data_IF_814129060797
#
_entry.id   IF_814129060797
#
_cell.length_a   1.000
_cell.length_b   1.000
_cell.length_c   1.000
_cell.angle_alpha   90.00
_cell.angle_beta   90.00
_cell.angle_gamma   90.00
#
_symmetry.space_group_name_H-M   'P 1'
#
loop_
_entity.id
_entity.type
_entity.pdbx_description
1 polymer ?
#
# COMPACT_ATOMS: atom_id res chain seq x y z
N UNK A 1 12.85 65.04 49.75
CA UNK A 1 11.79 64.27 50.58
C UNK A 1 10.91 63.80 49.12
N UNK A 2 10.86 62.43 48.57
CA UNK A 2 10.45 61.22 48.84
C UNK A 2 9.12 62.14 48.30
N UNK A 3 8.33 61.05 47.77
CA UNK A 3 8.71 59.50 46.85
C UNK A 3 7.10 59.27 45.76
N UNK A 4 7.49 58.66 44.81
CA UNK A 4 7.00 57.78 43.85
C UNK A 4 5.72 57.42 43.49
N UNK A 5 5.14 57.54 42.55
CA UNK A 5 4.69 55.82 42.27
C UNK A 5 3.99 56.45 40.68
N UNK A 6 4.84 55.15 39.20
CA UNK A 6 4.11 54.33 38.68
C UNK A 6 3.40 55.60 37.28
N UNK A 7 4.09 54.75 36.67
CA UNK A 7 3.71 54.53 35.03
C UNK A 7 3.72 53.56 34.48
N UNK A 8 3.39 52.85 33.95
CA UNK A 8 3.01 51.55 32.99
C UNK A 8 3.66 51.93 31.53
N UNK A 9 4.92 51.22 31.47
CA UNK A 9 5.19 50.74 30.17
C UNK A 9 4.32 50.19 29.41
N UNK A 10 3.73 49.91 28.43
CA UNK A 10 3.06 49.68 27.47
C UNK A 10 4.66 49.46 26.57
N UNK A 11 4.68 47.87 26.47
CA UNK A 11 5.89 47.62 25.29
C UNK A 11 4.59 46.94 24.31
N UNK A 12 4.68 47.64 23.11
CA UNK A 12 4.03 46.88 21.77
C UNK A 12 4.82 45.74 20.85
N UNK A 13 3.97 44.50 21.13
CA UNK A 13 4.58 43.75 20.73
C UNK A 13 4.03 43.63 18.91
N UNK A 14 5.03 43.88 18.25
CA UNK A 14 4.58 43.62 16.57
C UNK A 14 4.79 42.18 16.09
N UNK A 15 2.90 41.65 16.55
CA UNK A 15 3.15 40.02 15.79
C UNK A 15 3.31 40.19 13.79
N UNK A 16 4.39 39.86 13.31
CA UNK A 16 4.43 39.60 12.06
C UNK A 16 3.69 38.43 11.87
N UNK A 17 2.79 38.44 11.36
CA UNK A 17 1.57 37.25 11.38
C UNK A 17 1.91 36.69 9.50
N UNK A 18 3.12 36.01 9.84
CA UNK A 18 3.83 35.13 8.33
C UNK A 18 2.33 34.21 7.45
N UNK A 19 1.63 34.52 6.32
CA UNK A 19 0.51 33.82 5.95
C UNK A 19 1.84 32.59 5.12
N UNK A 20 1.71 31.88 5.46
CA UNK A 20 2.16 30.78 4.55
C UNK A 20 0.95 30.24 3.57
N UNK A 21 1.08 31.04 2.64
CA UNK A 21 0.43 30.55 1.37
C UNK A 21 0.52 28.99 1.04
N UNK A 22 0.01 28.23 1.69
CA UNK A 22 0.15 26.87 0.90
C UNK A 22 -0.85 26.79 -0.51
N UNK A 23 0.23 26.43 -1.06
CA UNK A 23 0.33 26.41 -2.75
C UNK A 23 -0.71 25.23 -2.47
N UNK A 24 -1.55 25.22 -3.13
CA UNK A 24 -2.62 24.06 -3.42
C UNK A 24 -1.76 22.66 -4.03
N UNK A 25 -1.34 21.73 -3.21
CA UNK A 25 -0.48 20.84 -4.35
C UNK A 25 -1.39 20.33 -5.20
N UNK A 26 -1.18 20.27 -6.82
CA UNK A 26 -2.03 19.80 -7.55
C UNK A 26 -1.79 18.40 -7.71
N UNK A 27 -2.64 17.62 -6.85
CA UNK A 27 -1.94 16.02 -6.88
C UNK A 27 -2.67 15.89 -8.12
N UNK A 28 -2.27 15.45 -9.35
CA UNK A 28 -2.33 14.20 -10.30
C UNK A 28 -3.07 13.21 -10.32
N UNK A 29 -4.15 12.95 -10.61
CA UNK A 29 -4.57 11.05 -10.53
C UNK A 29 -4.40 10.73 -11.85
N UNK A 30 -4.21 9.22 -12.14
CA UNK A 30 -3.97 8.76 -13.20
C UNK A 30 -4.56 7.08 -12.72
N UNK A 31 -5.39 7.14 -14.26
CA UNK A 31 -6.23 5.97 -14.05
C UNK A 31 -5.37 4.77 -15.03
N UNK A 32 -5.49 3.86 -13.71
CA UNK A 32 -4.98 2.64 -14.28
C UNK A 32 -6.27 1.47 -14.60
N UNK A 33 -6.05 1.15 -16.05
CA UNK A 33 -7.56 -0.02 -16.34
C UNK A 33 -6.89 -1.49 -16.50
N UNK A 34 -7.91 -2.28 -16.33
CA UNK A 34 -7.86 -2.86 -16.46
C UNK A 34 -8.35 -4.18 -18.05
N UNK A 35 -8.29 -5.55 -18.18
CA UNK A 35 -8.43 -5.77 -19.41
C UNK A 35 -9.71 -5.80 -19.72
N UNK A 36 -10.76 -5.35 -21.12
CA UNK A 36 -11.89 -5.01 -21.17
C UNK A 36 -12.54 -6.45 -21.06
N UNK A 37 -13.54 -6.59 -20.87
CA UNK A 37 -14.55 -7.78 -21.13
C UNK A 37 -15.77 -7.03 -22.26
N UNK A 38 -16.19 -8.39 -22.98
CA UNK A 38 -17.05 -7.83 -23.86
C UNK A 38 -18.12 -8.77 -23.64
N UNK A 39 -19.63 -8.52 -23.17
CA UNK A 39 -20.48 -9.45 -22.65
C UNK A 39 -20.87 -10.13 -23.81
N UNK A 40 -20.80 -9.60 -25.09
CA UNK A 40 -21.30 -10.31 -26.20
C UNK A 40 -20.68 -11.70 -26.65
N UNK A 41 -19.64 -12.03 -26.16
CA UNK A 41 -18.18 -13.16 -26.26
C UNK A 41 -17.77 -14.00 -25.29
N UNK A 42 -17.70 -13.06 -24.04
CA UNK A 42 -17.05 -13.52 -22.63
C UNK A 42 -18.45 -14.27 -22.03
N UNK A 43 -18.34 -15.59 -21.49
CA UNK A 43 -19.24 -15.93 -21.05
C UNK A 43 -19.30 -15.69 -19.20
N UNK A 44 -20.08 -15.74 -18.26
CA UNK A 44 -20.28 -15.50 -16.69
C UNK A 44 -18.70 -15.67 -16.08
N UNK A 45 -18.55 -16.94 -16.21
CA UNK A 45 -17.50 -17.50 -15.26
C UNK A 45 -16.08 -16.78 -15.95
N UNK A 46 -16.00 -16.88 -17.02
CA UNK A 46 -14.56 -16.11 -16.94
C UNK A 46 -14.51 -14.51 -17.19
N UNK A 47 -15.86 -13.91 -16.52
CA UNK A 47 -15.59 -12.84 -16.15
C UNK A 47 -14.66 -12.19 -14.83
N UNK A 48 -12.79 -12.10 -15.19
CA UNK A 48 -12.21 -12.11 -13.91
C UNK A 48 -10.93 -11.05 -14.14
N UNK A 49 -10.95 -10.78 -13.08
CA UNK A 49 -9.45 -10.05 -13.35
C UNK A 49 -7.87 -10.13 -12.31
N UNK A 50 -7.22 -10.31 -12.62
CA UNK A 50 -5.68 -10.58 -11.37
C UNK A 50 -5.02 -9.79 -11.99
N UNK A 51 -3.94 -9.76 -11.23
CA UNK A 51 -2.58 -8.90 -11.44
C UNK A 51 -2.13 -9.13 -13.31
N UNK A 52 -2.59 -10.35 -14.02
CA UNK A 52 -2.10 -10.58 -15.12
C UNK A 52 -3.05 -9.75 -16.06
N UNK A 53 -3.84 -8.72 -15.36
CA UNK A 53 -4.72 -8.60 -16.96
C UNK A 53 -5.12 -6.72 -16.56
N UNK A 54 -4.99 -6.73 -15.27
CA UNK A 54 -5.62 -5.55 -14.32
C UNK A 54 -4.32 -4.74 -13.71
N UNK A 55 -3.35 -4.19 -13.63
CA UNK A 55 -2.19 -3.52 -13.41
C UNK A 55 -2.13 -2.68 -11.78
N UNK A 56 -3.92 -2.49 -11.86
CA UNK A 56 -4.21 -1.52 -10.53
C UNK A 56 -4.71 -2.94 -9.13
N UNK A 57 -4.42 -4.19 -9.35
CA UNK A 57 -4.20 -5.10 -8.22
C UNK A 57 -3.04 -5.36 -8.48
N UNK A 58 -2.43 -5.11 -7.21
CA UNK A 58 -1.05 -5.80 -7.04
C UNK A 58 -0.92 -6.96 -6.74
N UNK A 59 0.83 -7.04 -7.24
CA UNK A 59 1.26 -8.47 -7.14
C UNK A 59 2.89 -8.31 -7.45
N UNK A 60 3.48 -9.25 -6.56
CA UNK A 60 5.32 -8.99 -6.28
C UNK A 60 5.84 -10.43 -6.86
N UNK A 61 5.44 -9.75 -8.62
CA UNK A 61 5.70 -10.62 -10.01
C UNK A 61 7.04 -11.46 -10.21
N UNK A 62 8.12 -10.22 -9.40
CA UNK A 62 9.70 -10.28 -9.27
C UNK A 62 10.14 -11.61 -8.35
N UNK A 63 8.89 -11.80 -7.30
CA UNK A 63 9.77 -12.73 -6.01
C UNK A 63 9.31 -14.23 -6.38
N UNK A 64 8.65 -14.62 -7.32
CA UNK A 64 8.25 -16.07 -7.41
C UNK A 64 8.15 -16.41 -8.72
N UNK A 65 9.09 -17.94 -8.89
CA UNK A 65 8.79 -18.54 -10.39
C UNK A 65 7.47 -19.12 -10.74
N UNK A 66 6.59 -19.27 -9.68
CA UNK A 66 5.67 -19.90 -9.56
C UNK A 66 4.39 -19.14 -9.01
N UNK A 67 3.76 -18.89 -10.37
CA UNK A 67 3.14 -17.61 -10.87
C UNK A 67 1.71 -18.40 -11.15
N UNK A 68 0.70 -19.25 -9.92
CA UNK A 68 -0.56 -19.36 -10.27
C UNK A 68 -1.27 -18.32 -10.32
N UNK A 69 -2.25 -18.46 -11.72
CA UNK A 69 -3.45 -17.39 -12.07
C UNK A 69 -4.19 -17.18 -10.56
N UNK A 70 -4.75 -16.46 -10.05
CA UNK A 70 -5.13 -15.88 -8.65
C UNK A 70 -4.45 -15.59 -7.43
N UNK A 71 -2.82 -15.46 -7.74
CA UNK A 71 -2.10 -15.41 -6.65
C UNK A 71 -2.05 -13.80 -6.33
N UNK A 72 -2.39 -13.75 -4.91
CA UNK A 72 -2.49 -11.92 -4.84
C UNK A 72 -3.78 -11.59 -4.66
N UNK A 73 -4.38 -10.46 -5.16
CA UNK A 73 -5.44 -9.97 -5.50
C UNK A 73 -6.05 -10.94 -7.04
N UNK A 74 -7.90 -10.92 -6.35
CA UNK A 74 -8.29 -11.48 -7.59
C UNK A 74 -9.82 -11.11 -7.19
N UNK A 75 -10.42 -10.73 -8.49
CA UNK A 75 -12.11 -9.82 -8.77
C UNK A 75 -12.18 -10.81 -9.80
N UNK A 76 -13.59 -11.49 -9.55
CA UNK A 76 -14.48 -12.24 -10.75
C UNK A 76 -15.69 -12.53 -10.31
N UNK A 77 -16.24 -12.84 -11.47
CA UNK A 77 -17.65 -13.00 -11.16
C UNK A 77 -18.12 -14.35 -11.04
N UNK A 78 -18.90 -14.34 -10.29
CA UNK A 78 -19.40 -15.84 -9.87
C UNK A 78 -21.11 -15.57 -10.05
N UNK A 79 -21.40 -16.43 -11.08
CA UNK A 79 -23.15 -16.15 -11.39
C UNK A 79 -24.34 -17.08 -10.12
N UNK A 80 -25.09 -16.08 -9.68
CA UNK A 80 -25.72 -17.17 -8.64
C UNK A 80 -27.34 -17.52 -9.14
N UNK A 81 -27.51 -18.92 -9.57
CA UNK A 81 -28.92 -19.06 -9.99
C UNK A 81 -30.14 -18.86 -9.10
N UNK A 82 -29.41 -18.20 -7.75
CA UNK A 82 -31.14 -18.12 -7.28
C UNK A 82 -31.24 -16.11 -7.44
N UNK A 83 -30.14 -15.33 -7.79
CA UNK A 83 -30.02 -14.07 -8.05
C UNK A 83 -31.51 -13.75 -9.20
N UNK A 84 -31.92 -12.09 -8.38
CA UNK A 84 -33.22 -11.99 -9.30
C UNK A 84 -32.83 -11.46 -10.39
N UNK A 85 -31.51 -11.04 -11.14
CA UNK A 85 -31.23 -10.55 -12.38
C UNK A 85 -30.43 -11.16 -12.93
N UNK A 86 -30.81 -11.66 -14.83
CA UNK A 86 -30.32 -12.50 -15.78
C UNK A 86 -28.33 -12.22 -15.30
N UNK A 87 -27.95 -13.51 -15.19
CA UNK A 87 -26.83 -13.39 -15.48
C UNK A 87 -25.65 -12.53 -16.17
N UNK A 88 -24.47 -11.90 -15.94
CA UNK A 88 -23.58 -11.65 -17.21
C UNK A 88 -23.15 -11.98 -17.99
N UNK A 89 -22.85 -11.62 -19.22
CA UNK A 89 -21.85 -12.63 -20.21
C UNK A 89 -22.69 -12.99 -21.51
N UNK A 90 -21.85 -13.82 -22.24
CA UNK A 90 -22.14 -14.15 -23.38
C UNK A 90 -24.24 -14.54 -23.67
N UNK A 91 -24.46 -15.38 -22.70
CA UNK A 91 -26.01 -15.98 -22.31
C UNK A 91 -26.79 -14.75 -22.30
N UNK A 92 -26.24 -13.71 -21.55
CA UNK A 92 -27.50 -12.64 -21.04
C UNK A 92 -26.29 -10.82 -22.08
N UNK A 93 -26.07 -10.53 -23.29
CA UNK A 93 -25.00 -9.77 -23.46
C UNK A 93 -25.66 -8.66 -22.83
N UNK A 94 -27.20 -8.21 -22.94
CA UNK A 94 -27.08 -6.66 -22.14
C UNK A 94 -27.61 -6.75 -20.60
N UNK A 95 -27.66 -7.95 -20.04
CA UNK A 95 -27.36 -7.71 -18.82
C UNK A 95 -26.45 -7.03 -18.45
N UNK A 96 -26.38 -6.12 -17.08
CA UNK A 96 -25.74 -4.80 -16.72
C UNK A 96 -25.91 -4.77 -15.22
N UNK A 97 -26.58 -5.71 -14.03
CA UNK A 97 -26.57 -5.87 -13.00
C UNK A 97 -25.76 -7.04 -12.23
N UNK A 98 -25.21 -7.02 -11.45
CA UNK A 98 -24.84 -7.85 -10.77
C UNK A 98 -25.68 -8.16 -9.37
N UNK A 99 -26.13 -8.77 -9.29
CA UNK A 99 -27.05 -9.30 -7.87
C UNK A 99 -25.82 -9.28 -6.77
N UNK A 100 -26.66 -9.29 -5.39
CA UNK A 100 -25.57 -9.36 -3.78
C UNK A 100 -25.13 -10.57 -4.07
N UNK A 101 -23.37 -10.83 -3.96
CA UNK A 101 -22.49 -12.31 -3.78
C UNK A 101 -22.12 -12.25 -4.89
N UNK A 102 -22.20 -11.90 -6.57
CA UNK A 102 -22.06 -12.15 -7.50
C UNK A 102 -20.84 -11.60 -8.09
N UNK A 103 -20.01 -10.58 -7.35
CA UNK A 103 -18.97 -10.19 -7.28
C UNK A 103 -18.10 -10.26 -6.07
N UNK A 104 -17.01 -11.28 -6.52
CA UNK A 104 -16.23 -11.83 -5.52
C UNK A 104 -14.58 -11.36 -5.84
N UNK A 105 -14.57 -10.93 -4.58
CA UNK A 105 -12.91 -10.16 -4.01
C UNK A 105 -12.17 -11.01 -3.69
N UNK A 106 -10.81 -11.48 -3.89
CA UNK A 106 -10.29 -12.43 -2.48
C UNK A 106 -8.58 -11.73 -3.12
N UNK A 107 -7.95 -12.01 -1.74
CA UNK A 107 -6.95 -11.73 -1.58
C UNK A 107 -6.31 -12.60 -0.60
N UNK A 108 -4.36 -12.93 -0.94
CA UNK A 108 -4.05 -14.06 0.36
C UNK A 108 -2.57 -13.05 0.65
N UNK A 109 -1.99 -13.55 1.84
CA UNK A 109 -0.76 -13.00 1.98
C UNK A 109 0.23 -13.71 1.74
N UNK A 110 0.97 -12.72 1.62
CA UNK A 110 2.22 -13.32 0.52
C UNK A 110 4.05 -12.92 1.61
N UNK A 111 4.51 -13.90 1.18
CA UNK A 111 5.93 -13.87 2.36
C UNK A 111 7.12 -13.00 1.71
N UNK A 112 7.07 -12.24 2.02
CA UNK A 112 8.53 -11.53 1.54
C UNK A 112 9.48 -11.72 2.36
N UNK A 113 10.84 -11.41 1.48
CA UNK A 113 12.09 -10.99 2.74
C UNK A 113 12.27 -9.50 2.58
N UNK A 114 12.87 -9.31 3.60
CA UNK A 114 13.68 -8.48 4.46
C UNK A 114 14.66 -8.04 3.34
N UNK A 115 15.00 -6.52 2.99
CA UNK A 115 15.96 -6.27 1.91
C UNK A 115 17.47 -6.99 2.25
N UNK A 116 17.74 -6.42 3.87
CA UNK A 116 18.96 -6.97 4.49
C UNK A 116 19.56 -8.27 4.36
N UNK A 117 17.79 -9.12 4.61
CA UNK A 117 17.86 -10.64 4.57
C UNK A 117 18.31 -11.14 3.42
N UNK A 118 17.98 -10.26 1.72
CA UNK A 118 18.27 -10.89 0.76
C UNK A 118 19.75 -10.28 0.15
N UNK A 119 20.21 -9.25 0.41
CA UNK A 119 21.36 -8.45 0.25
C UNK A 119 22.47 -8.80 0.97
N UNK A 120 22.32 -8.96 2.15
CA UNK A 120 23.86 -9.02 2.90
C UNK A 120 23.47 -10.53 3.41
N UNK A 121 24.43 -11.18 4.04
CA UNK A 121 25.29 -12.39 4.03
C UNK A 121 25.41 -12.54 5.46
N UNK A 122 24.93 -13.78 6.21
CA UNK A 122 24.67 -14.39 7.50
C UNK A 122 23.72 -13.25 8.14
N UNK A 123 22.95 -12.88 7.93
CA UNK A 123 21.56 -12.33 8.39
C UNK A 123 20.89 -13.38 9.30
N UNK A 124 20.81 -13.19 10.73
CA UNK A 124 19.87 -14.29 11.46
C UNK A 124 18.86 -13.98 12.13
N UNK A 125 19.29 -12.24 12.82
CA UNK A 125 17.95 -11.45 13.49
C UNK A 125 16.73 -10.87 12.77
N UNK A 126 16.58 -11.17 11.47
CA UNK A 126 15.38 -10.83 10.79
C UNK A 126 15.48 -12.05 9.37
N UNK A 127 14.39 -11.99 9.02
CA UNK A 127 14.17 -12.61 8.13
C UNK A 127 12.92 -12.62 6.51
N UNK A 128 12.02 -12.84 6.99
CA UNK A 128 10.84 -12.53 6.64
C UNK A 128 10.04 -11.87 7.01
N UNK A 129 8.80 -11.19 6.40
CA UNK A 129 7.60 -10.35 6.88
C UNK A 129 6.83 -11.22 5.87
N UNK A 130 5.20 -10.63 5.93
CA UNK A 130 4.08 -11.05 5.22
C UNK A 130 3.57 -10.11 4.79
N UNK A 131 2.89 -9.67 3.46
CA UNK A 131 2.63 -8.49 2.68
C UNK A 131 1.30 -9.17 2.30
N UNK A 132 -0.11 -8.13 2.24
CA UNK A 132 -1.33 -8.39 2.08
C UNK A 132 -1.77 -7.12 1.16
N UNK A 133 -2.01 -7.30 0.23
CA UNK A 133 -2.71 -6.00 -0.61
C UNK A 133 -4.53 -6.36 -0.78
N UNK A 134 -4.71 -5.00 -0.47
CA UNK A 134 -6.63 -5.04 -0.42
C UNK A 134 -7.18 -3.88 -1.38
N UNK A 135 -7.40 -3.89 -2.25
CA UNK A 135 -7.80 -3.06 -3.54
C UNK A 135 -6.72 -2.51 -4.13
N UNK A 136 -5.46 -2.96 -3.75
CA UNK A 136 -4.21 -3.18 -3.95
C UNK A 136 -3.43 -1.62 -3.46
N UNK A 137 -3.87 -1.68 -2.20
CA UNK A 137 -2.91 -0.89 -1.30
C UNK A 137 -2.06 -1.84 -0.34
N UNK A 138 -1.02 -1.76 -0.02
CA UNK A 138 0.01 -2.75 0.50
C UNK A 138 0.10 -2.73 1.63
N UNK A 139 -0.28 -3.62 2.50
CA UNK A 139 0.07 -3.74 3.96
C UNK A 139 0.98 -4.81 3.95
N UNK A 140 1.50 -4.43 5.88
CA UNK A 140 2.27 -5.57 6.03
C UNK A 140 1.41 -6.63 7.32
N UNK A 141 1.06 -7.36 6.86
CA UNK A 141 0.96 -8.83 7.79
C UNK A 141 1.55 -8.90 9.49
N UNK A 142 0.67 -8.58 10.18
CA UNK A 142 1.01 -9.05 11.90
C UNK A 142 0.83 -10.52 11.86
N UNK A 143 1.79 -10.91 12.61
CA UNK A 143 1.94 -12.76 13.17
C UNK A 143 1.67 -13.33 12.16
N UNK A 144 1.97 -13.18 10.68
CA UNK A 144 1.19 -13.77 9.86
C UNK A 144 -0.10 -14.25 9.77
N UNK A 145 -0.91 -13.26 10.19
CA UNK A 145 -2.41 -13.58 10.12
C UNK A 145 -2.89 -12.16 9.21
N UNK A 146 -3.21 -12.97 8.31
CA UNK A 146 -3.69 -11.30 7.50
C UNK A 146 -5.08 -11.03 7.28
N UNK A 147 -5.22 -11.36 8.50
CA UNK A 147 -6.82 -10.77 9.71
C UNK A 147 -6.06 -9.03 10.11
N UNK A 148 -4.88 -9.44 10.07
CA UNK A 148 -4.40 -8.06 10.81
C UNK A 148 -3.25 -7.23 10.23
N UNK A 149 -3.58 -6.19 9.69
CA UNK A 149 -3.08 -5.56 9.06
C UNK A 149 -2.50 -4.14 9.63
N UNK A 150 -0.82 -3.86 8.86
CA UNK A 150 -0.45 -2.54 9.25
C UNK A 150 -0.16 -1.69 8.19
N UNK A 151 -0.31 -0.67 7.32
CA UNK A 151 0.18 0.21 6.12
C UNK A 151 1.81 0.40 6.43
N UNK A 152 1.94 -0.17 4.80
CA UNK A 152 3.96 0.07 4.74
C UNK A 152 3.65 1.25 4.18
N UNK A 153 4.63 2.32 4.98
CA UNK A 153 5.14 3.59 4.47
C UNK A 153 6.22 3.43 3.59
N UNK A 154 7.33 2.67 3.68
CA UNK A 154 8.40 2.78 3.03
C UNK A 154 9.10 1.53 2.96
N UNK A 155 9.49 1.56 1.69
CA UNK A 155 10.59 -0.05 1.56
C UNK A 155 12.00 0.55 0.42
N UNK A 156 12.87 1.00 0.94
CA UNK A 156 14.47 1.39 0.23
C UNK A 156 14.76 0.27 -0.84
N UNK A 157 15.10 0.25 -2.01
CA UNK A 157 15.26 -0.49 -2.74
C UNK A 157 16.50 -1.07 -2.43
N UNK A 158 17.54 -2.30 -3.11
CA UNK A 158 18.70 -2.79 -2.52
C UNK A 158 19.99 -1.95 -3.46
N UNK A 159 19.44 -0.76 -4.67
CA UNK A 159 20.28 0.97 -4.42
C UNK A 159 20.12 1.57 -3.86
N UNK A 160 18.94 1.23 -3.14
CA UNK A 160 18.98 3.24 -2.05
C UNK A 160 20.07 3.38 -0.88
N UNK A 161 20.18 4.74 -0.68
CA UNK A 161 20.72 4.62 0.79
C UNK A 161 20.63 6.14 0.92
N UNK A 162 20.81 6.13 2.28
CA UNK A 162 20.37 7.59 3.05
C UNK A 162 21.79 7.60 3.88
N UNK A 163 22.57 8.83 3.38
CA UNK A 163 23.71 9.26 4.28
C UNK A 163 22.67 10.60 5.90
N UNK A 164 23.47 9.88 6.60
CA UNK A 164 22.94 10.95 7.50
C UNK A 164 24.32 11.30 8.31
N UNK A 165 24.51 12.51 8.97
CA UNK A 165 25.34 13.38 9.20
C UNK A 165 24.75 13.48 10.97
N UNK A 166 26.36 13.43 11.87
CA UNK A 166 25.52 13.39 13.42
C UNK A 166 24.54 14.72 13.55
N UNK A 167 23.68 14.50 14.58
CA UNK A 167 22.88 15.49 15.20
C UNK A 167 21.92 15.62 13.55
N UNK A 168 21.79 15.10 12.78
CA UNK A 168 20.50 14.80 11.37
C UNK A 168 19.63 14.65 11.83
N UNK A 169 18.37 14.65 11.45
CA UNK A 169 16.97 14.55 11.25
C UNK A 169 16.87 13.86 10.16
N UNK A 170 16.27 12.42 9.19
CA UNK A 170 15.80 12.45 8.58
C UNK A 170 14.36 12.24 8.79
N UNK A 171 13.47 13.19 8.51
CA UNK A 171 11.96 12.79 8.45
C UNK A 171 11.22 11.97 6.82
N UNK A 172 10.55 10.82 8.23
CA UNK A 172 9.59 10.05 6.71
C UNK A 172 8.41 10.51 6.85
N UNK A 173 7.36 9.13 6.17
CA UNK A 173 5.62 9.87 6.15
C UNK A 173 5.51 9.67 7.90
N UNK A 174 4.03 10.02 7.95
CA UNK A 174 3.13 9.68 9.00
C UNK A 174 3.78 10.65 10.09
N UNK A 175 4.67 11.34 10.30
CA UNK A 175 5.17 11.98 11.65
C UNK A 175 6.67 11.05 11.97
N UNK A 176 7.04 10.32 11.16
CA UNK A 176 8.15 9.21 11.46
C UNK A 176 9.46 10.00 11.46
N UNK A 177 10.15 10.23 12.13
CA UNK A 177 12.11 10.38 11.99
C UNK A 177 12.75 9.71 12.62
N UNK A 178 14.01 9.76 11.73
CA UNK A 178 15.32 9.42 12.90
C UNK A 178 16.29 10.21 12.94
N UNK A 179 16.92 10.36 13.96
CA UNK A 179 17.91 11.03 14.32
C UNK A 179 19.64 9.86 14.16
N UNK A 180 20.34 10.70 13.83
CA UNK A 180 21.79 10.03 13.97
C UNK A 180 22.77 10.96 14.91
N UNK A 181 21.89 10.93 15.85
CA UNK A 181 22.61 11.53 16.92
C UNK A 181 23.98 11.95 17.23
N UNK A 182 24.74 11.08 17.35
CA UNK A 182 26.11 10.61 17.39
C UNK A 182 27.18 8.88 16.80
N UNK A 183 28.19 9.51 16.58
CA UNK A 183 29.53 8.61 16.13
C UNK A 183 30.21 8.21 16.94
N UNK A 184 30.69 7.29 17.99
CA UNK A 184 31.68 6.86 18.25
C UNK A 184 33.31 7.58 18.00
N UNK A 185 34.03 7.28 18.90
CA UNK A 185 35.29 8.46 18.85
C UNK A 185 36.38 7.25 17.99
N UNK A 186 36.23 5.87 17.50
CA UNK A 186 36.50 5.15 17.27
C UNK A 186 36.13 5.06 15.50
N UNK A 187 34.82 5.85 15.43
CA UNK A 187 34.00 5.61 14.05
C UNK A 187 33.75 4.23 14.10
N UNK A 188 33.27 3.41 14.56
CA UNK A 188 32.22 2.08 14.28
C UNK A 188 31.19 2.19 15.36
N UNK A 189 30.81 2.75 15.75
CA UNK A 189 29.36 3.06 16.66
C UNK A 189 28.73 4.37 15.81
N UNK A 190 26.88 3.90 15.95
CA UNK A 190 26.78 5.46 15.70
C UNK A 190 25.14 5.18 16.91
N UNK A 191 24.85 6.38 17.16
CA UNK A 191 23.65 6.22 18.26
C UNK A 191 22.22 6.48 17.63
N UNK A 192 21.81 6.36 17.37
CA UNK A 192 20.29 6.69 16.61
C UNK A 192 18.92 6.47 17.65
N UNK A 193 17.59 7.52 17.15
CA UNK A 193 16.84 7.34 17.86
C UNK A 193 15.88 7.63 16.89
N UNK A 194 14.66 6.50 16.71
CA UNK A 194 13.09 6.65 16.39
C UNK A 194 12.51 7.35 17.06
N UNK A 195 11.89 8.48 15.78
CA UNK A 195 11.18 8.91 16.74
C UNK A 195 9.54 9.12 16.06
N UNK A 196 8.51 9.65 16.36
CA UNK A 196 7.07 9.47 15.88
C UNK A 196 6.34 11.34 16.33
N UNK A 197 6.52 12.41 15.81
CA UNK A 197 5.34 12.86 15.85
C UNK A 197 6.29 14.00 17.47
N UNK A 198 7.62 13.74 16.95
CA UNK A 198 8.80 14.25 18.47
C UNK A 198 8.49 13.66 19.39
N UNK A 199 7.78 12.50 19.58
CA UNK A 199 8.06 11.37 20.50
C UNK A 199 8.60 10.27 20.00
N UNK A 200 9.77 10.39 21.38
CA UNK A 200 11.32 9.01 21.22
C UNK A 200 10.32 7.78 21.39
N UNK A 201 10.28 7.05 19.99
CA UNK A 201 9.70 5.59 20.50
C UNK A 201 10.64 4.90 20.86
N UNK A 202 12.00 4.80 20.07
CA UNK A 202 12.97 3.66 20.26
C UNK A 202 14.53 4.31 20.08
N UNK A 203 15.72 3.86 21.03
CA UNK A 203 17.01 4.70 20.94
C UNK A 203 18.00 3.02 21.36
N UNK A 204 18.91 2.83 19.68
CA UNK A 204 20.04 2.47 19.60
C UNK A 204 21.19 1.93 19.40
N UNK A 205 22.11 1.66 19.95
CA UNK A 205 23.70 1.97 19.50
C UNK A 205 23.87 1.12 18.49
N UNK A 206 24.22 0.49 17.31
CA UNK A 206 24.78 0.25 16.49
C UNK A 206 25.85 0.14 16.05
N UNK A 207 26.83 -1.21 15.76
CA UNK A 207 27.74 -0.96 15.69
C UNK A 207 28.72 -2.22 13.77
N UNK A 208 29.11 -1.15 13.14
CA UNK A 208 29.82 -1.66 12.06
C UNK A 208 31.03 -2.50 12.20
N UNK A 209 31.38 -2.79 13.43
CA UNK A 209 32.92 -3.28 13.44
C UNK A 209 32.43 -4.90 14.19
N UNK A 210 31.06 -5.46 13.96
CA UNK A 210 30.22 -6.81 14.65
C UNK A 210 30.12 -7.59 13.51
N UNK A 211 29.10 -8.45 13.67
CA UNK A 211 28.89 -9.41 12.36
C UNK A 211 27.87 -8.43 12.03
N UNK A 212 26.94 -8.77 10.56
CA UNK A 212 25.96 -8.10 10.07
C UNK A 212 24.59 -8.20 10.58
N UNK A 213 24.61 -8.41 11.53
CA UNK A 213 23.42 -8.51 12.37
C UNK A 213 23.68 -7.71 13.67
N UNK A 214 24.81 -7.28 13.87
CA UNK A 214 25.41 -6.04 14.74
C UNK A 214 24.91 -4.59 14.07
N UNK A 215 24.88 -4.50 12.67
CA UNK A 215 24.55 -3.63 12.23
C UNK A 215 23.31 -3.34 11.47
N UNK A 216 22.49 -3.93 12.06
CA UNK A 216 20.86 -4.01 12.24
C UNK A 216 20.45 -2.89 13.37
N UNK A 217 19.60 -2.37 12.93
CA UNK A 217 18.62 -1.66 13.86
C UNK A 217 17.18 -1.96 13.56
N UNK A 218 16.55 -2.62 14.37
CA UNK A 218 15.23 -2.48 14.09
C UNK A 218 13.97 -2.11 15.78
N UNK A 219 12.94 -1.87 15.52
CA UNK A 219 12.28 -1.53 16.83
C UNK A 219 10.88 -2.26 16.41
N UNK A 220 10.17 -3.13 17.71
CA UNK A 220 9.33 -3.86 17.67
C UNK A 220 8.11 -3.25 18.75
N UNK A 221 6.71 -3.53 18.83
CA UNK A 221 6.26 -3.48 19.58
C UNK A 221 4.89 -4.05 20.07
N UNK A 222 4.37 -4.40 20.66
CA UNK A 222 3.15 -5.50 20.96
C UNK A 222 2.07 -4.74 20.48
N UNK A 223 1.42 -5.11 19.47
CA UNK A 223 0.14 -5.06 18.73
C UNK A 223 -0.74 -4.78 19.90
N UNK A 224 -2.26 -4.20 19.87
CA UNK A 224 -3.52 -4.18 20.67
C UNK A 224 -3.74 -5.66 21.44
N UNK A 225 -3.78 -6.63 20.48
CA UNK A 225 -3.74 -8.30 20.60
C UNK A 225 -2.52 -8.74 20.95
N UNK A 226 -1.31 -8.24 21.82
CA UNK A 226 0.06 -8.91 22.27
C UNK A 226 0.92 -9.74 21.18
N UNK A 227 0.78 -9.34 19.74
CA UNK A 227 1.53 -9.99 19.21
C UNK A 227 2.71 -8.75 18.56
N UNK A 228 4.03 -9.36 18.55
CA UNK A 228 5.15 -8.19 18.50
C UNK A 228 5.05 -7.82 17.15
N UNK A 229 5.30 -6.99 16.70
CA UNK A 229 4.98 -6.04 15.16
C UNK A 229 6.78 -5.41 15.35
N UNK A 230 7.47 -5.88 14.17
CA UNK A 230 8.66 -4.76 13.51
C UNK A 230 8.12 -3.93 12.79
N UNK A 231 8.47 -2.99 13.42
CA UNK A 231 7.19 -1.70 12.73
C UNK A 231 8.62 -0.47 11.91
N UNK A 232 9.82 -0.86 12.23
CA UNK A 232 11.15 -0.23 11.96
C UNK A 232 12.24 -0.93 12.01
N UNK A 233 12.69 -0.72 10.77
CA UNK A 233 14.58 -1.14 10.25
C UNK A 233 14.92 -0.72 9.65
N UNK A 234 16.21 -0.92 9.86
CA UNK A 234 17.31 -0.31 8.97
C UNK A 234 18.45 -0.91 9.31
N UNK A 235 19.72 -0.92 7.91
CA UNK A 235 20.85 -1.33 7.96
C UNK A 235 22.07 -0.50 7.97
N UNK A 236 23.00 -0.07 9.18
CA UNK A 236 23.71 0.81 8.97
C UNK A 236 25.11 -0.22 8.13
N UNK A 237 25.40 0.43 6.88
CA UNK A 237 26.26 -0.03 6.08
C UNK A 237 27.84 -0.04 6.59
N UNK A 238 27.95 1.74 6.54
CA UNK A 238 29.29 2.04 6.99
C UNK A 238 28.67 3.40 7.84
N UNK A 239 30.00 3.35 9.06
CA UNK A 239 30.15 4.55 9.31
C UNK A 239 31.55 5.29 9.12
N UNK A 240 31.61 6.99 9.49
CA UNK A 240 32.58 7.62 9.03
C UNK A 240 32.79 8.47 9.86
N UNK A 241 34.18 8.39 10.67
CA UNK A 241 34.50 9.42 11.92
C UNK A 241 35.70 10.21 11.09
N UNK A 242 35.15 11.56 10.43
CA UNK A 242 35.93 12.26 9.81
C UNK A 242 36.55 13.51 11.04
N UNK A 243 37.57 14.24 10.91
CA UNK A 243 37.95 15.31 12.10
C UNK A 243 37.15 16.41 12.33
N UNK A 244 36.00 16.69 10.67
CA UNK A 244 34.95 17.67 10.87
C UNK A 244 33.67 17.32 11.06
N UNK A 245 33.58 16.31 10.11
CA UNK A 245 32.01 15.64 10.31
C UNK A 245 32.00 14.03 10.46
N UNK A 246 30.90 13.81 10.96
CA UNK A 246 30.67 12.46 11.34
C UNK A 246 29.17 11.98 10.39
N UNK A 247 29.62 10.89 10.44
CA UNK A 247 27.90 10.24 9.52
C UNK A 247 27.51 8.74 8.92
N UNK A 248 26.95 8.60 8.91
CA UNK A 248 26.63 6.95 8.59
C UNK A 248 25.66 7.08 7.33
N UNK A 249 26.04 5.80 6.53
CA UNK A 249 25.21 5.63 5.83
C UNK A 249 24.10 4.07 5.37
N UNK A 250 23.02 4.29 5.62
CA UNK A 250 21.88 3.94 5.86
C UNK A 250 21.39 3.00 4.65
N UNK A 251 21.05 1.42 4.42
CA UNK A 251 20.43 0.66 3.44
C UNK A 251 19.34 -0.14 4.12
N UNK A 252 18.24 -0.27 3.19
CA UNK A 252 17.22 -1.47 3.09
C UNK A 252 16.78 -0.72 4.48
N UNK A 253 16.27 0.21 4.51
CA UNK A 253 14.88 0.97 5.36
C UNK A 253 13.75 0.83 5.52
N UNK A 254 13.02 -0.07 6.75
CA UNK A 254 12.01 -0.42 6.11
C UNK A 254 10.97 -0.11 7.39
N UNK A 255 9.84 0.80 7.23
CA UNK A 255 8.76 1.04 7.87
C UNK A 255 7.30 0.64 7.25
N UNK A 256 6.96 0.44 8.32
CA UNK A 256 5.30 0.31 8.72
C UNK A 256 4.66 1.15 9.60
N UNK A 257 3.58 1.68 9.47
CA UNK A 257 2.91 2.59 10.07
C UNK A 257 2.29 1.74 11.77
N UNK A 258 3.11 1.97 13.01
CA UNK A 258 2.94 1.45 13.95
C UNK A 258 1.18 1.73 14.77
N UNK A 259 0.46 3.07 13.94
CA UNK A 259 -0.99 3.43 14.65
C UNK A 259 -1.62 2.75 13.33
N UNK A 260 -1.92 2.60 12.61
CA UNK A 260 -2.24 1.99 11.16
C UNK A 260 -2.99 0.76 11.19
N UNK A 261 -2.43 0.07 12.27
CA UNK A 261 -3.11 -1.33 12.70
C UNK A 261 -4.62 -1.52 12.57
N UNK A 262 -5.00 -2.42 12.29
CA UNK A 262 -6.46 -3.12 11.18
C UNK A 262 -6.64 -4.44 11.58
N UNK A 263 -7.93 -4.61 12.25
CA UNK A 263 -7.76 -6.38 12.24
C UNK A 263 -9.51 -5.86 11.67
N UNK A 264 -9.50 -7.04 10.82
CA UNK A 264 -10.40 -7.52 9.53
C UNK A 264 -11.26 -9.12 9.87
N UNK A 265 -12.30 -8.39 10.20
CA UNK A 265 -13.47 -9.62 11.05
C UNK A 265 -14.74 -10.43 9.67
N UNK A 266 -15.06 -11.05 9.55
CA UNK A 266 -16.73 -11.58 8.71
C UNK A 266 -17.39 -10.59 9.21
N UNK A 267 -17.78 -9.83 8.25
CA UNK A 267 -18.97 -8.80 8.40
C UNK A 267 -18.26 -7.46 8.53
N UNK A 268 -17.11 -7.01 7.77
CA UNK A 268 -16.82 -5.93 7.78
C UNK A 268 -16.89 -5.24 6.78
N UNK A 269 -17.38 -3.91 6.29
CA UNK A 269 -17.38 -3.57 5.31
C UNK A 269 -16.21 -2.58 4.55
N UNK A 270 -16.07 -2.62 3.80
CA UNK A 270 -15.34 -2.04 2.27
C UNK A 270 -15.54 -1.51 1.52
N UNK A 271 -16.40 -0.46 1.67
CA UNK A 271 -17.24 -0.04 0.30
C UNK A 271 -18.57 -0.73 -0.23
N UNK A 272 -18.98 -1.24 -1.59
CA UNK A 272 -19.51 -2.24 -1.67
C UNK A 272 -19.25 -3.31 -1.09
N UNK A 273 -18.39 -3.59 -0.82
CA UNK A 273 -18.13 -5.28 -0.49
C UNK A 273 -18.35 -5.25 0.94
N UNK A 274 -18.30 -6.80 1.49
CA UNK A 274 -18.95 -7.07 2.91
C UNK A 274 -17.67 -8.50 2.95
N UNK A 275 -16.99 -8.55 3.91
CA UNK A 275 -15.86 -10.06 4.41
C UNK A 275 -16.60 -11.17 4.72
N UNK A 276 -16.70 -11.96 3.69
CA UNK A 276 -17.99 -13.32 3.58
C UNK A 276 -16.86 -14.41 5.07
N UNK A 277 -15.43 -14.16 4.53
CA UNK A 277 -14.37 -14.78 5.43
C UNK A 277 -13.26 -13.71 5.79
N UNK A 278 -12.69 -14.43 6.79
CA UNK A 278 -11.47 -13.86 7.33
C UNK A 278 -10.80 -14.85 8.13
N UNK A 279 -9.57 -14.93 7.28
CA UNK A 279 -9.11 -16.12 8.39
C UNK A 279 -7.12 -15.78 8.03
N UNK A 280 -6.17 -16.34 8.80
CA UNK A 280 -4.93 -16.46 8.47
C UNK A 280 -4.67 -16.31 7.32
N UNK A 281 -4.59 -17.00 6.02
CA UNK A 281 -4.38 -17.09 4.79
C UNK A 281 -4.22 -16.05 4.05
N UNK A 282 -5.86 -15.40 4.52
CA UNK A 282 -6.22 -14.44 3.45
C UNK A 282 -7.72 -13.94 3.89
N UNK A 283 -8.53 -13.30 2.81
CA UNK A 283 -9.74 -12.66 2.97
C UNK A 283 -10.48 -13.00 1.81
N UNK A 284 -11.69 -12.75 1.84
CA UNK A 284 -13.05 -13.51 0.88
C UNK A 284 -14.10 -12.07 0.56
N UNK A 285 -14.19 -11.40 0.13
CA UNK A 285 -15.67 -10.60 -0.32
C UNK A 285 -16.41 -10.60 -1.38
N UNK A 286 -17.57 -10.36 -0.68
CA UNK A 286 -18.72 -10.42 -2.10
C UNK A 286 -19.64 -8.96 -1.93
N UNK A 287 -19.95 -8.52 -3.04
CA UNK A 287 -20.66 -7.15 -2.95
C UNK A 287 -22.00 -7.35 -1.86
N UNK A 288 -22.17 -6.67 -1.35
CA UNK A 288 -23.33 -6.49 -0.07
C UNK A 288 -24.82 -6.23 -0.78
N UNK A 289 -24.49 -5.67 -1.71
CA UNK A 289 -25.57 -4.59 -2.22
C UNK A 289 -25.30 -5.38 -3.96
N UNK A 290 -26.85 -4.95 -4.82
CA UNK A 290 -26.34 -5.35 -6.31
C UNK A 290 -26.11 -3.98 -6.95
N UNK A 291 -25.19 -4.38 -7.83
CA UNK A 291 -24.59 -3.44 -8.56
C UNK A 291 -24.69 -2.91 -9.77
N UNK A 292 -25.59 -1.76 -10.44
CA UNK A 292 -26.11 -2.04 -11.81
C UNK A 292 -24.92 -0.76 -12.47
N UNK A 293 -24.31 -1.64 -13.64
CA UNK A 293 -23.40 -1.01 -14.36
C UNK A 293 -23.81 -0.30 -15.07
N UNK A 294 -23.29 1.29 -14.96
CA UNK A 294 -24.21 2.00 -15.93
C UNK A 294 -23.33 1.79 -17.35
N UNK A 295 -24.00 1.26 -18.25
CA UNK A 295 -23.46 1.38 -19.89
C UNK A 295 -23.88 2.45 -20.69
N UNK A 296 -23.35 3.55 -20.31
CA UNK A 296 -23.06 5.13 -20.89
C UNK A 296 -21.79 5.60 -20.71
N UNK A 297 -21.17 5.59 -22.25
CA UNK A 297 -19.72 5.88 -22.07
C UNK A 297 -19.12 7.41 -21.18
N UNK A 298 -18.47 7.09 -20.39
CA UNK A 298 -17.44 7.90 -19.73
C UNK A 298 -17.92 7.75 -17.94
N UNK A 299 -19.40 6.90 -17.94
CA UNK A 299 -19.96 7.50 -16.41
C UNK A 299 -19.42 5.96 -15.38
N UNK A 300 -18.94 6.36 -14.79
CA UNK A 300 -18.15 5.27 -13.65
C UNK A 300 -19.13 4.91 -12.53
N UNK A 301 -19.10 3.60 -12.37
CA UNK A 301 -20.04 2.71 -11.42
C UNK A 301 -19.21 2.40 -10.43
N UNK A 302 -18.95 2.67 -9.30
CA UNK A 302 -18.29 2.66 -7.88
C UNK A 302 -18.33 1.12 -7.53
N UNK A 303 -17.50 0.62 -6.81
CA UNK A 303 -17.13 -0.80 -6.65
C UNK A 303 -17.28 -0.30 -5.10
N UNK A 304 -15.23 -0.08 -4.82
CA UNK A 304 -14.58 0.17 -3.77
C UNK A 304 -13.80 1.30 -3.79
N UNK A 305 -13.80 2.18 -2.64
CA UNK A 305 -12.77 3.41 -2.54
C UNK A 305 -12.29 3.65 -3.60
N UNK A 306 -11.06 4.05 -4.55
CA UNK A 306 -11.03 4.44 -5.81
C UNK A 306 -10.92 3.48 -6.90
N UNK A 307 -11.20 2.35 -6.87
CA UNK A 307 -11.70 1.04 -7.52
C UNK A 307 -13.12 1.21 -8.42
N UNK A 308 -13.67 1.27 -9.97
CA UNK A 308 -14.91 1.82 -10.42
C UNK A 308 -15.07 0.61 -11.70
N UNK A 309 -16.15 0.47 -11.78
CA UNK A 309 -15.92 0.21 -13.68
C UNK A 309 -16.47 1.38 -14.43
N UNK A 310 -15.34 0.85 -15.18
CA UNK A 310 -16.25 2.06 -16.76
C UNK A 310 -16.68 1.35 -17.88
N UNK A 311 -17.71 1.51 -18.99
CA UNK A 311 -18.11 0.53 -19.63
C UNK A 311 -18.77 1.46 -20.95
N UNK A 312 -18.62 1.04 -21.52
CA UNK A 312 -19.61 1.44 -23.06
C UNK A 312 -20.30 1.27 -23.37
N UNK A 313 -21.27 2.28 -24.05
CA UNK A 313 -22.34 2.71 -24.37
C UNK A 313 -23.22 1.05 -24.73
N UNK A 314 -24.49 0.73 -24.30
CA UNK A 314 -24.98 -0.70 -24.95
C UNK A 314 -24.78 -0.58 -26.50
N UNK A 315 -25.04 -1.89 -27.08
CA UNK A 315 -24.67 -2.69 -28.13
C UNK A 315 -23.53 -2.04 -28.86
N UNK A 316 -21.99 -1.47 -28.17
CA UNK A 316 -20.90 -1.50 -28.95
C UNK A 316 -20.08 -2.42 -28.83
N UNK A 317 -20.95 -3.57 -27.95
CA UNK A 317 -19.73 -5.13 -27.48
C UNK A 317 -20.36 -5.70 -28.83
N UNK A 318 -19.90 -6.84 -28.85
CA UNK A 318 -20.38 -8.14 -29.72
C UNK A 318 -21.56 -8.73 -29.88
N UNK A 319 -21.82 -9.38 -30.64
CA UNK A 319 -22.99 -10.03 -31.31
C UNK A 319 -22.74 -11.15 -30.25
N UNK A 320 -24.68 -11.81 -28.96
CA UNK A 320 -24.32 -12.84 -28.53
C UNK A 320 -24.06 -13.78 -28.97
N UNK A 321 -24.03 -15.02 -28.67
CA UNK A 321 -23.58 -15.93 -29.03
C UNK A 321 -25.21 -16.79 -30.13
N UNK A 322 -26.22 -16.35 -29.66
CA UNK A 322 -27.49 -16.33 -30.22
C UNK A 322 -28.35 -15.23 -31.46
N UNK A 323 -26.68 -14.16 -31.84
CA UNK A 323 -26.96 -13.41 -32.73
C UNK A 323 -28.20 -12.21 -32.94
N UNK A 324 -28.21 -12.42 -31.45
CA UNK A 324 -29.74 -11.46 -31.79
C UNK A 324 -29.78 -10.10 -30.68
N UNK A 325 -28.56 -9.57 -30.01
CA UNK A 325 -28.78 -8.93 -29.23
C UNK A 325 -27.13 -8.23 -29.34
N UNK A 326 -26.54 -7.47 -29.30
CA UNK A 326 -25.23 -6.89 -29.39
C UNK A 326 -25.04 -6.64 -28.03
N UNK A 327 -24.22 -6.79 -26.96
CA UNK A 327 -23.62 -6.64 -25.43
C UNK A 327 -22.92 -5.03 -25.26
N UNK A 328 -22.28 -4.98 -24.89
CA UNK A 328 -21.29 -3.42 -24.32
C UNK A 328 -20.15 -4.18 -23.70
N UNK A 329 -18.55 -3.46 -23.88
CA UNK A 329 -17.49 -3.81 -23.32
C UNK A 329 -17.26 -2.73 -21.90
N UNK A 330 -16.87 -3.76 -20.99
CA UNK A 330 -16.92 -2.68 -19.74
C UNK A 330 -15.38 -3.08 -19.12
N UNK A 331 -14.63 -2.54 -18.43
CA UNK A 331 -13.30 -2.86 -17.35
C UNK A 331 -13.43 -2.01 -16.21
N UNK A 332 -12.70 -2.85 -15.15
CA UNK A 332 -12.26 -2.24 -13.83
C UNK A 332 -11.12 -0.88 -14.37
N UNK A 333 -11.47 0.10 -13.27
CA UNK A 333 -9.83 1.20 -13.06
C UNK A 333 -9.93 1.42 -11.72
N UNK A 334 -8.79 1.72 -11.49
CA UNK A 334 -8.48 1.98 -10.14
C UNK A 334 -7.83 3.35 -10.49
N UNK A 335 -7.93 4.47 -9.69
CA UNK A 335 -7.35 5.35 -9.88
C UNK A 335 -6.25 5.35 -8.74
N UNK A 336 -5.29 6.66 -9.31
CA UNK A 336 -3.65 6.56 -8.27
C UNK A 336 -3.71 8.08 -8.41
N UNK A 337 -3.45 8.60 -7.06
CA UNK A 337 -3.01 9.55 -7.21
C UNK A 337 -1.65 9.61 -7.09
N UNK A 338 -0.90 10.75 -7.55
CA UNK A 338 0.39 10.96 -7.69
C UNK A 338 1.10 12.82 -6.67
N UNK A 339 1.40 12.43 -6.20
CA UNK A 339 1.90 13.77 -5.12
C UNK A 339 3.05 14.07 -5.52
N UNK A 340 3.16 15.17 -6.40
CA UNK A 340 4.47 15.74 -6.63
C UNK A 340 5.53 16.06 -5.28
N UNK A 341 6.05 14.83 -5.17
CA UNK A 341 7.53 14.99 -4.11
C UNK A 341 8.13 15.72 -4.65
N UNK A 342 7.74 17.66 -4.24
CA UNK A 342 9.30 18.65 -4.60
C UNK A 342 9.60 18.28 -3.02
N UNK A 343 11.03 17.78 -2.58
CA UNK A 343 11.82 18.12 -2.49
C UNK A 343 12.58 18.83 -2.90
N UNK A 344 12.41 20.19 -2.26
CA UNK A 344 13.24 21.30 -3.01
C UNK A 344 14.85 21.46 -2.16
N UNK A 345 15.68 20.63 -2.66
CA UNK A 345 17.08 20.70 -2.78
C UNK A 345 17.97 21.27 -3.84
N UNK A 346 18.19 22.05 -3.19
CA UNK A 346 19.10 23.39 -4.23
C UNK A 346 19.92 23.12 -3.81
N UNK A 347 20.54 21.98 -4.89
CA UNK A 347 22.13 22.18 -5.23
C UNK A 347 23.07 22.61 -6.06
N UNK A 348 23.39 24.01 -5.29
CA UNK A 348 24.38 24.48 -6.01
C UNK A 348 25.71 24.19 -5.96
N UNK A 349 26.05 23.17 -7.22
CA UNK A 349 27.31 22.48 -7.07
C UNK A 349 28.06 23.83 -8.06
N UNK A 350 29.20 24.99 -6.94
CA UNK A 350 30.17 24.86 -7.16
C UNK A 350 31.06 24.20 -8.12
N UNK A 351 31.44 24.20 -9.41
CA UNK A 351 32.21 23.51 -10.48
C UNK A 351 33.39 23.92 -10.12
N UNK A 352 34.36 23.01 -9.87
CA UNK A 352 36.04 22.74 -9.57
C UNK A 352 36.43 22.12 -11.25
N UNK A 353 36.82 22.62 -11.99
CA UNK A 353 36.86 21.71 -13.33
C UNK A 353 37.97 21.39 -12.91
N UNK A 354 38.83 19.79 -13.36
CA UNK A 354 40.35 19.56 -13.82
C UNK A 354 40.00 18.70 -14.66
N UNK A 355 40.53 18.66 -15.80
CA UNK A 355 40.76 17.81 -16.94
C UNK A 355 41.97 16.67 -16.95
N UNK A 356 41.73 15.53 -16.94
CA UNK A 356 42.70 14.87 -17.85
C UNK A 356 42.25 13.27 -18.45
N UNK A 357 42.20 13.86 -19.79
CA UNK A 357 42.61 13.10 -21.13
C UNK A 357 42.71 11.42 -20.77
N UNK A 358 42.03 10.68 -21.75
CA UNK A 358 41.20 9.23 -22.31
C UNK A 358 43.01 7.94 -21.87
N UNK A 359 42.66 7.65 -22.08
CA UNK A 359 43.16 5.77 -23.26
C UNK A 359 42.17 4.38 -23.06
N UNK A 360 41.78 4.42 -24.32
CA UNK A 360 41.23 3.22 -24.81
C UNK A 360 41.96 1.88 -23.80
N UNK A 361 41.36 0.71 -24.03
CA UNK A 361 41.27 -0.86 -24.67
C UNK A 361 39.80 -1.19 -24.45
N UNK A 362 39.50 -1.67 -25.94
CA UNK A 362 38.89 -2.85 -25.66
C UNK A 362 39.02 -4.18 -25.45
N UNK A 363 38.30 -5.29 -25.02
CA UNK A 363 37.32 -6.60 -25.18
C UNK A 363 36.70 -7.32 -25.32
N UNK A 364 36.49 -7.98 -26.25
CA UNK A 364 35.27 -8.81 -26.23
C UNK A 364 35.48 -10.19 -26.48
N UNK A 365 34.51 -11.20 -25.49
CA UNK A 365 34.96 -12.78 -26.00
C UNK A 365 33.50 -12.97 -25.48
N UNK A 366 32.49 -13.28 -26.61
CA UNK A 366 31.96 -14.79 -26.72
C UNK A 366 30.76 -15.36 -25.74
N UNK A 367 29.28 -15.50 -26.04
CA UNK A 367 28.68 -16.81 -25.16
C UNK A 367 28.93 -18.05 -26.00
N UNK A 368 28.79 -19.13 -25.12
CA UNK A 368 28.36 -20.69 -26.04
C UNK A 368 27.43 -20.97 -24.64
N UNK A 369 26.42 -21.95 -25.70
CA UNK A 369 25.54 -22.75 -24.84
C UNK A 369 25.85 -24.00 -25.29
N UNK A 370 25.26 -24.46 -24.12
CA UNK A 370 24.64 -25.92 -24.27
C UNK A 370 24.05 -26.67 -23.14
N UNK A 371 23.05 -27.44 -23.64
CA UNK A 371 21.94 -28.22 -23.52
C UNK A 371 22.76 -29.91 -23.03
N UNK A 372 22.15 -30.32 -21.56
CA UNK A 372 22.09 -31.94 -21.60
C UNK A 372 20.99 -32.13 -20.79
N UNK A 373 20.05 -32.72 -21.32
CA UNK A 373 19.29 -33.88 -20.33
C UNK A 373 19.93 -34.61 -19.97
N UNK A 374 19.02 -35.40 -19.10
CA UNK A 374 18.65 -36.65 -18.55
C UNK A 374 18.01 -37.15 -17.74
N UNK A 375 16.82 -37.80 -18.04
CA UNK A 375 15.79 -38.43 -17.33
C UNK A 375 16.32 -40.02 -16.66
N UNK A 376 15.78 -40.10 -15.74
CA UNK A 376 15.61 -41.39 -15.18
C UNK A 376 14.56 -41.74 -13.85
N UNK A 377 13.77 -42.26 -14.20
CA UNK A 377 12.51 -42.93 -12.96
C UNK A 377 13.14 -44.05 -12.17
N UNK A 378 12.80 -43.95 -11.41
CA UNK A 378 12.12 -45.27 -10.47
C UNK A 378 11.19 -45.09 -8.96
N UNK A 379 10.60 -46.49 -9.42
CA UNK A 379 9.11 -46.48 -8.29
C UNK A 379 9.27 -46.78 -7.18
N UNK A 380 8.60 -46.77 -6.07
CA UNK A 380 7.49 -47.85 -5.71
C UNK A 380 7.30 -47.26 -4.02
N UNK A 381 5.73 -47.55 -4.31
CA UNK A 381 5.14 -47.97 -3.31
C UNK A 381 5.20 -47.51 -1.68
N UNK A 382 4.06 -47.55 -0.89
CA UNK A 382 2.50 -47.83 -0.22
C UNK A 382 2.29 -47.56 1.04
N UNK A 383 0.75 -47.74 0.85
CA UNK A 383 0.04 -48.04 2.04
C UNK A 383 0.14 -46.97 3.71
N UNK A 384 -1.27 -46.14 3.46
CA UNK A 384 -2.31 -46.29 3.86
C UNK A 384 -1.95 -46.35 6.21
N UNK A 385 -2.97 -45.29 6.62
CA UNK A 385 -3.98 -45.51 8.02
C UNK A 385 -4.25 -44.41 8.31
N UNK A 386 -5.91 -44.16 8.05
CA UNK A 386 -6.46 -43.11 8.65
C UNK A 386 -7.93 -44.37 9.84
N UNK A 387 -8.00 -43.36 10.82
CA UNK A 387 -9.29 -43.32 11.34
C UNK A 387 -9.05 -42.49 12.34
N UNK A 388 -9.66 -41.10 12.62
CA UNK A 388 -11.10 -40.75 11.92
C UNK A 388 -11.68 -40.13 14.06
N UNK A 389 -12.84 -39.23 13.31
CA UNK A 389 -13.91 -39.12 14.76
C UNK A 389 -13.17 -37.87 15.85
N UNK A 390 -14.19 -36.92 15.89
CA UNK A 390 -15.18 -36.51 15.88
C UNK A 390 -15.80 -35.28 16.69
N UNK A 391 -16.30 -34.37 15.73
CA UNK A 391 -17.41 -33.64 15.80
C UNK A 391 -17.96 -32.46 17.23
N UNK A 392 -18.81 -31.58 16.88
CA UNK A 392 -19.31 -30.66 17.93
C UNK A 392 -19.65 -29.17 17.82
N UNK A 393 -20.94 -28.81 17.07
CA UNK A 393 -21.45 -27.22 17.11
C UNK A 393 -21.84 -26.91 18.52
N UNK A 394 -21.44 -25.16 18.43
CA UNK A 394 -23.10 -24.84 18.87
C UNK A 394 -22.33 -23.11 19.12
N UNK A 395 -23.00 -22.04 18.47
CA UNK A 395 -24.10 -20.83 18.46
C UNK A 395 -24.22 -20.02 19.78
N UNK A 396 -24.38 -19.20 20.03
CA UNK A 396 -23.97 -17.36 19.62
C UNK A 396 -24.67 -16.39 21.38
N UNK A 397 -24.19 -15.55 20.69
CA UNK A 397 -25.03 -14.23 21.57
C UNK A 397 -24.37 -13.20 20.66
N UNK A 398 -26.12 -12.05 20.28
CA UNK A 398 -25.35 -10.79 19.48
C UNK A 398 -25.29 -9.98 20.66
N UNK A 399 -24.27 -9.00 20.00
CA UNK A 399 -24.82 -7.49 20.30
C UNK A 399 -24.48 -6.66 19.04
N UNK A 400 -25.20 -5.73 19.08
CA UNK A 400 -25.16 -4.31 17.81
C UNK A 400 -23.62 -3.28 18.31
N UNK A 401 -22.92 -2.99 17.80
CA UNK A 401 -22.60 -2.00 17.59
C UNK A 401 -21.92 -1.32 16.41
N UNK A 402 -22.45 0.43 16.34
CA UNK A 402 -22.26 0.87 15.28
C UNK A 402 -20.51 1.37 15.53
N UNK A 403 -19.74 0.23 14.33
CA UNK A 403 -18.56 0.61 13.82
C UNK A 403 -18.16 1.82 12.36
N UNK A 404 -18.00 3.16 12.88
CA UNK A 404 -17.42 4.13 12.39
C UNK A 404 -16.13 3.69 11.46
N UNK A 405 -15.78 3.86 10.01
CA UNK A 405 -14.76 3.37 9.30
C UNK A 405 -13.69 4.34 9.44
N UNK A 406 -12.73 4.30 10.39
CA UNK A 406 -11.55 4.72 10.51
C UNK A 406 -10.13 4.73 9.07
N UNK A 407 -10.52 5.90 8.18
CA UNK A 407 -9.71 5.49 7.28
C UNK A 407 -9.17 6.43 6.26
N UNK A 408 -11.07 7.31 5.89
CA UNK A 408 -10.89 8.01 4.79
C UNK A 408 -11.87 9.82 5.38
N UNK A 409 -10.19 10.51 5.34
CA UNK A 409 -10.82 11.79 5.41
C UNK A 409 -11.24 12.32 4.19
N UNK A 410 -12.32 11.97 3.64
CA UNK A 410 -12.44 13.04 2.24
C UNK A 410 -13.83 13.63 2.87
N UNK A 411 -13.57 15.24 3.03
CA UNK A 411 -14.22 16.24 3.47
C UNK A 411 -15.38 16.76 2.30
N UNK A 412 -15.99 16.12 2.12
CA UNK A 412 -17.14 16.64 1.49
C UNK A 412 -17.58 18.02 1.75
N UNK A 413 -17.45 18.92 1.24
CA UNK A 413 -17.58 20.34 1.35
C UNK A 413 -18.91 20.44 0.75
N UNK A 414 -20.25 19.90 1.07
CA UNK A 414 -21.28 20.59 0.70
C UNK A 414 -21.69 22.16 0.70
N UNK A 415 -21.29 22.83 -0.51
CA UNK A 415 -21.53 24.17 -0.27
C UNK A 415 -23.26 24.43 -0.82
N UNK A 416 -24.15 24.34 0.26
CA UNK A 416 -25.40 24.56 0.03
C UNK A 416 -25.55 26.21 0.04
N UNK A 417 -25.71 27.07 -0.80
CA UNK A 417 -25.87 28.34 -1.40
C UNK A 417 -27.11 28.57 -1.05
N UNK A 418 -27.48 28.86 -0.01
CA UNK A 418 -28.97 29.81 0.85
C UNK A 418 -28.96 31.04 0.32
N UNK A 419 -29.68 31.74 -0.76
CA UNK A 419 -29.73 32.90 -1.10
C UNK A 419 -30.55 33.71 0.42
N UNK A 420 -29.93 34.48 0.65
CA UNK A 420 -30.46 35.80 1.72
C UNK A 420 -31.09 37.23 0.87
N UNK A 421 -32.56 37.15 0.67
CA UNK A 421 -32.64 38.19 0.11
C UNK A 421 -32.82 39.32 1.49
N UNK A 422 -32.18 39.94 1.14
CA UNK A 422 -32.09 41.34 2.30
C UNK A 422 -33.32 42.27 1.50
N UNK A 423 -34.20 42.57 2.56
CA UNK A 423 -35.08 43.59 2.23
C UNK A 423 -34.39 45.10 2.00
N UNK A 424 -33.96 46.04 1.11
CA UNK A 424 -33.91 47.15 0.80
C UNK A 424 -34.97 48.18 0.82
N UNK A 425 -35.65 48.79 2.37
CA UNK A 425 -36.87 49.77 2.37
C UNK A 425 -35.90 50.61 1.64
N UNK A 426 -36.72 51.42 0.75
CA UNK A 426 -36.79 52.58 0.13
C UNK A 426 -37.87 53.64 0.70
N UNK A 427 -37.72 54.49 2.06
CA UNK A 427 -38.20 55.45 2.35
C UNK A 427 -37.72 57.09 1.56
N UNK A 428 -37.98 57.19 1.09
CA UNK A 428 -38.13 59.16 1.03
C UNK A 428 -38.79 59.36 -0.55
N UNK A 429 -40.42 59.54 -0.41
CA UNK A 429 -41.43 60.53 -0.18
C UNK A 429 -42.75 60.30 -0.36
#
# INVERSE_FOLDING_TARGET
MVYKSQKNILVGMVFLLIAAVVAPCSATTVDIRGAPIDTGITDADNISWDYSNFPGLYFAANKYTQLSAGAGEHLYFENDDDGGSPSLGSANPTAHVIDEGELIYTTKQVKSKYKVFSEESNITKVNFFYTLSLFGTNYCVVDNDATKLAKILMQQSDSDKKTMKSGEEWSMKNGYSLVMNAVDIDGSKCYITLYKNGEELDTGVVSTDGSNDDKIYFVEDECSDGDDHIYFLTYVDSIFAGQVDNFAVLKYTWLADKDSYIEVSSGDEFGNFEVDEAVASGLTLSNSDSISISVSAGTATPITGNLYFKASDEGKGSTGTDGSTKGYVFYPVKVVTIEDSSSTATNQVEEVSVNDTSSDSEDVVVVDMSSDSNDESDTTDNANSVPNNDDSSSNSETNDVENSIPGFEFTLTVISISLICLLQRKTLK
#
